data_IF_843508658417
#
_entry.id   IF_843508658417
#
_cell.length_a   1.000
_cell.length_b   1.000
_cell.length_c   1.000
_cell.angle_alpha   90.00
_cell.angle_beta   90.00
_cell.angle_gamma   90.00
#
_symmetry.space_group_name_H-M   'P 1'
#
loop_
_entity.id
_entity.type
_entity.pdbx_description
1 polymer ?
#
# COMPACT_ATOMS: atom_id res chain seq x y z
N UNK A 1 3.61 -19.64 -21.96
CA UNK A 1 3.10 -18.46 -20.99
C UNK A 1 3.57 -18.35 -19.66
N UNK A 2 4.27 -17.53 -19.55
CA UNK A 2 4.84 -17.84 -17.80
C UNK A 2 4.05 -16.90 -17.54
N UNK A 3 3.62 -17.32 -16.58
CA UNK A 3 2.96 -16.66 -15.65
C UNK A 3 3.72 -15.65 -15.02
N UNK A 4 4.13 -14.54 -14.72
CA UNK A 4 5.01 -13.89 -14.07
C UNK A 4 4.23 -13.57 -12.66
N UNK A 5 4.67 -14.08 -11.39
CA UNK A 5 3.47 -13.86 -10.20
C UNK A 5 3.21 -12.43 -9.87
N UNK A 6 2.11 -11.81 -9.90
CA UNK A 6 1.47 -10.57 -10.40
C UNK A 6 2.24 -9.44 -8.69
N UNK A 7 2.48 -11.09 -8.10
CA UNK A 7 3.34 -10.65 -6.36
C UNK A 7 4.51 -11.68 -6.09
N UNK A 8 5.39 -10.36 -5.61
CA UNK A 8 6.42 -11.45 -4.52
C UNK A 8 5.99 -12.16 -3.31
N UNK A 9 6.77 -12.72 -3.07
CA UNK A 9 6.65 -13.63 -1.62
C UNK A 9 6.54 -12.54 -0.27
N UNK A 10 5.04 -12.29 -0.04
CA UNK A 10 4.71 -11.73 1.43
C UNK A 10 5.87 -11.83 2.59
N UNK A 11 5.91 -10.44 2.85
CA UNK A 11 7.02 -9.85 4.21
C UNK A 11 5.92 -9.57 5.15
N UNK A 12 5.73 -10.34 6.25
CA UNK A 12 5.31 -9.58 7.18
C UNK A 12 5.47 -8.09 7.85
N UNK A 13 6.93 -7.19 7.75
CA UNK A 13 7.36 -6.88 7.74
C UNK A 13 6.52 -5.30 7.02
N UNK A 14 5.67 -5.62 5.92
CA UNK A 14 4.87 -4.69 5.24
C UNK A 14 3.45 -4.94 5.19
N UNK A 15 3.08 -5.62 6.38
CA UNK A 15 1.80 -5.90 6.19
C UNK A 15 1.30 -5.02 7.63
N UNK A 16 0.02 -4.24 7.88
CA UNK A 16 -0.44 -3.94 9.28
C UNK A 16 -1.06 -4.76 10.03
N UNK A 17 -0.87 -4.51 11.15
CA UNK A 17 -1.27 -5.20 12.09
C UNK A 17 -2.55 -5.44 12.16
N UNK A 18 -3.09 -6.22 13.10
CA UNK A 18 -4.76 -6.52 13.30
C UNK A 18 -5.19 -5.32 13.54
N UNK A 19 -4.10 -4.71 14.84
CA UNK A 19 -4.31 -3.35 15.40
C UNK A 19 -4.70 -2.32 14.43
N UNK A 20 -3.59 -2.16 13.69
CA UNK A 20 -3.65 -0.96 12.54
C UNK A 20 -4.77 -1.47 11.51
N UNK A 21 -5.31 -2.25 11.44
CA UNK A 21 -5.94 -2.31 10.33
C UNK A 21 -7.14 -1.86 10.59
N UNK A 22 -7.61 -2.09 12.20
CA UNK A 22 -8.29 -1.40 12.70
C UNK A 22 -8.90 0.23 12.96
N UNK A 23 -7.24 0.34 13.43
CA UNK A 23 -7.19 2.07 12.80
C UNK A 23 -7.47 2.64 11.72
N UNK A 24 -6.82 1.69 10.76
CA UNK A 24 -6.77 2.48 9.67
C UNK A 24 -7.79 2.50 9.07
N UNK A 25 -8.93 1.45 8.98
CA UNK A 25 -10.31 1.86 8.51
C UNK A 25 -10.86 2.94 9.34
N UNK A 26 -10.93 2.81 10.85
CA UNK A 26 -11.66 4.09 11.69
C UNK A 26 -11.42 5.33 10.84
N UNK A 27 -9.58 5.47 10.20
CA UNK A 27 -9.67 6.91 9.79
C UNK A 27 -10.00 7.36 8.13
N UNK A 28 -10.69 5.87 7.80
CA UNK A 28 -10.76 6.29 6.46
C UNK A 28 -11.70 7.60 6.45
N UNK A 29 -12.02 8.45 5.73
CA UNK A 29 -12.39 9.70 4.93
C UNK A 29 -13.19 9.32 3.35
N UNK A 30 -14.12 9.69 2.79
CA UNK A 30 -15.24 9.68 2.14
C UNK A 30 -14.57 10.41 1.09
N UNK A 31 -13.44 11.79 0.80
CA UNK A 31 -13.10 12.23 -0.31
C UNK A 31 -11.40 12.17 0.10
N UNK A 32 -11.11 11.09 -0.05
CA UNK A 32 -9.34 10.70 -0.02
C UNK A 32 -8.94 10.59 -1.29
N UNK A 33 -7.56 10.71 -1.16
CA UNK A 33 -6.24 11.02 -2.10
C UNK A 33 -5.91 9.44 -2.26
N UNK A 34 -5.64 8.95 -3.39
CA UNK A 34 -5.38 8.08 -4.33
C UNK A 34 -4.03 8.01 -4.14
N UNK A 35 -3.40 6.32 -3.22
CA UNK A 35 -2.15 6.56 -2.35
C UNK A 35 -1.86 4.57 -2.84
N UNK A 36 -0.43 5.02 -3.32
CA UNK A 36 0.31 3.94 -3.70
C UNK A 36 1.61 3.62 -2.18
N UNK A 37 1.94 2.46 -1.70
CA UNK A 37 2.47 2.47 -0.40
C UNK A 37 4.18 1.46 -1.15
N UNK A 38 5.15 2.14 -1.26
CA UNK A 38 6.34 1.69 -0.90
C UNK A 38 7.09 0.90 -0.10
N UNK A 39 7.89 -0.29 -0.24
CA UNK A 39 9.10 -0.79 0.12
C UNK A 39 10.18 -0.71 -0.68
N UNK A 40 11.07 -0.86 -0.50
CA UNK A 40 12.02 -0.97 -1.11
C UNK A 40 12.33 -0.38 -2.85
N UNK A 41 11.43 0.54 -3.02
CA UNK A 41 11.13 1.28 -4.21
C UNK A 41 10.16 0.58 -4.83
N UNK A 42 9.39 -0.30 -4.41
CA UNK A 42 8.37 -1.18 -5.07
C UNK A 42 7.33 -1.49 -4.63
N UNK A 43 6.12 -1.38 -5.35
CA UNK A 43 4.71 -0.91 -4.88
C UNK A 43 4.23 -2.49 -3.55
N UNK A 44 3.68 -2.29 -2.80
CA UNK A 44 3.38 -2.79 -1.72
C UNK A 44 1.75 -3.26 -1.22
N UNK A 45 1.29 -4.11 -1.45
CA UNK A 45 -0.15 -4.66 -0.53
C UNK A 45 -0.31 -4.33 0.92
N UNK A 46 -0.54 -3.74 1.22
CA UNK A 46 -0.32 -2.88 3.26
C UNK A 46 -0.86 -4.16 4.04
N UNK A 47 -1.80 -4.87 3.04
CA UNK A 47 -2.80 -6.21 4.02
C UNK A 47 -2.41 -7.04 3.98
N UNK A 48 -1.43 -7.57 2.58
CA UNK A 48 -0.88 -8.90 2.81
C UNK A 48 0.73 -8.83 2.82
N UNK A 49 1.35 -7.62 2.68
CA UNK A 49 3.21 -7.58 2.74
C UNK A 49 3.65 -7.87 1.43
N UNK A 50 2.74 -8.13 0.02
CA UNK A 50 2.75 -8.33 -0.52
C UNK A 50 3.76 -7.60 -1.62
N UNK A 51 4.73 -7.50 -2.02
CA UNK A 51 5.86 -6.83 -2.86
C UNK A 51 5.28 -7.29 -4.63
N UNK A 52 4.62 -5.93 -5.44
CA UNK A 52 4.33 -5.96 -6.94
C UNK A 52 6.09 -5.95 -7.72
N UNK A 53 5.92 -6.58 -8.45
CA UNK A 53 7.23 -6.54 -9.58
C UNK A 53 7.69 -5.17 -9.83
N UNK A 54 8.67 -4.46 -9.64
CA UNK A 54 9.09 -3.01 -10.24
C UNK A 54 8.93 -2.20 -11.43
N UNK A 55 8.34 -3.61 -12.20
CA UNK A 55 7.96 -2.83 -14.07
C UNK A 55 6.24 -3.01 -13.25
N UNK A 56 5.66 -3.10 -12.69
CA UNK A 56 3.98 -3.04 -12.85
C UNK A 56 4.04 -1.72 -12.83
N UNK A 57 2.85 -1.84 -14.02
CA UNK A 57 2.62 -0.54 -15.04
C UNK A 57 1.93 0.41 -13.92
N UNK A 58 1.84 1.28 -13.75
CA UNK A 58 1.66 2.25 -12.86
C UNK A 58 -0.39 2.60 -12.79
N UNK A 59 -0.68 1.65 -13.96
CA UNK A 59 -2.38 1.60 -14.07
C UNK A 59 -2.47 0.96 -13.34
N UNK A 60 -1.83 -0.82 -12.86
CA UNK A 60 -1.80 -1.88 -12.56
C UNK A 60 -1.36 -2.04 -10.82
N UNK A 61 -1.09 -1.05 -10.35
CA UNK A 61 0.03 -1.02 -9.09
C UNK A 61 -1.19 -0.74 -8.26
N UNK A 62 -0.88 -1.36 -7.28
CA UNK A 62 -2.13 -1.72 -6.26
C UNK A 62 -2.27 -0.29 -5.21
N UNK A 63 -3.35 0.97 -5.84
CA UNK A 63 -3.58 1.98 -5.43
C UNK A 63 -4.83 1.95 -4.21
N UNK A 64 -4.64 2.26 -3.29
CA UNK A 64 -5.93 2.72 -1.84
C UNK A 64 -6.36 4.14 -2.21
N UNK A 65 -7.81 3.97 -1.49
CA UNK A 65 -8.43 5.09 -1.65
C UNK A 65 -8.79 5.01 -0.60
N UNK A 66 -9.67 6.48 0.13
CA UNK A 66 -10.08 6.77 1.49
C UNK A 66 -9.29 7.27 2.38
N UNK A 67 -7.56 7.38 1.76
CA UNK A 67 -6.73 7.95 2.87
C UNK A 67 -6.61 9.74 2.92
N UNK A 68 -6.25 10.60 3.50
CA UNK A 68 -6.24 11.49 3.78
C UNK A 68 -4.14 11.88 3.88
N UNK A 69 -3.45 12.62 4.12
CA UNK A 69 -2.44 12.46 4.46
C UNK A 69 -1.72 12.36 5.43
N UNK A 70 -2.84 12.46 6.52
CA UNK A 70 -1.92 12.19 8.10
C UNK A 70 -2.67 10.39 8.02
N UNK A 71 -3.85 10.10 7.81
CA UNK A 71 -3.89 8.56 7.37
C UNK A 71 -3.00 7.63 6.91
N UNK A 72 -2.50 8.10 5.83
CA UNK A 72 -1.51 7.70 5.05
C UNK A 72 -0.07 7.83 5.59
N UNK A 73 0.16 8.67 6.15
CA UNK A 73 1.32 8.91 7.50
C UNK A 73 1.54 7.73 8.18
N UNK A 74 0.36 7.50 9.14
CA UNK A 74 -0.13 6.60 9.71
C UNK A 74 0.72 5.36 9.40
N UNK A 75 -0.38 4.86 8.24
CA UNK A 75 -0.05 3.45 7.38
C UNK A 75 1.43 3.15 7.25
N UNK A 76 2.10 4.22 6.84
CA UNK A 76 3.13 4.14 6.44
C UNK A 76 4.02 3.98 7.21
N UNK A 77 3.92 4.31 8.45
CA UNK A 77 5.05 4.27 9.57
C UNK A 77 4.48 2.88 10.40
N UNK A 78 3.62 2.30 10.21
CA UNK A 78 3.37 1.46 10.57
C UNK A 78 3.73 -0.01 10.08
N UNK A 79 3.72 0.12 8.39
CA UNK A 79 3.71 -0.92 7.99
C UNK A 79 5.51 -0.69 6.69
N UNK A 80 6.34 0.21 7.62
CA UNK A 80 7.70 0.28 7.11
C UNK A 80 7.97 0.73 5.43
N UNK A 81 6.79 1.70 4.89
CA UNK A 81 6.49 1.85 3.56
C UNK A 81 6.60 3.55 3.50
N UNK A 82 6.36 3.86 1.94
CA UNK A 82 6.76 5.33 1.35
C UNK A 82 5.46 5.50 0.90
N UNK A 83 4.04 6.65 0.95
CA UNK A 83 3.61 6.85 0.47
C UNK A 83 3.45 7.28 -0.79
N UNK A 84 3.07 7.21 -1.31
CA UNK A 84 3.25 8.22 -2.95
C UNK A 84 1.71 8.52 -3.51
N UNK A 85 1.53 9.67 -3.04
CA UNK A 85 0.28 10.30 -3.47
C UNK A 85 -0.35 10.30 -5.06
N UNK A 86 -1.34 9.96 -6.04
CA UNK A 86 -1.51 10.16 -6.80
C UNK A 86 -2.01 11.32 -7.53
N UNK A 87 -1.72 12.18 -7.59
CA UNK A 87 -2.72 13.73 -8.21
C UNK A 87 -2.97 13.11 -9.40
N UNK A 88 -4.05 13.07 -9.43
CA UNK A 88 -5.08 13.22 -11.35
C UNK A 88 -4.97 14.64 -12.26
#
# INVERSE_FOLDING_TARGET
>A
METHPAFLAPSFEHCLSEGDLVTARAIQIEDGIPVVFLADGQPVDIVTGQLQPRDTPQAEQICYFNFNMDAAAFIARATNTIPVFKVQ
#
